data_IF_826251817322
#
_entry.id   IF_826251817322
#
_cell.length_a   1.000
_cell.length_b   1.000
_cell.length_c   1.000
_cell.angle_alpha   90.00
_cell.angle_beta   90.00
_cell.angle_gamma   90.00
#
_symmetry.space_group_name_H-M   'P 1'
#
loop_
_entity.id
_entity.type
_entity.pdbx_description
1 polymer ?
#
# COMPACT_ATOMS: atom_id res chain seq x y z
N UNK A 1 26.24 -4.45 -59.67
CA UNK A 1 27.02 -3.81 -57.92
C UNK A 1 25.54 -3.47 -57.26
N UNK A 2 24.78 -4.14 -57.22
CA UNK A 2 23.59 -3.33 -56.04
C UNK A 2 23.93 -2.92 -54.80
N UNK A 3 23.57 -1.37 -54.58
CA UNK A 3 24.14 -0.51 -53.54
C UNK A 3 22.76 -0.54 -51.88
N UNK A 4 23.46 -1.20 -51.06
CA UNK A 4 22.67 -1.08 -49.66
C UNK A 4 21.32 -0.56 -49.13
N UNK A 5 20.80 -1.14 -48.92
CA UNK A 5 19.58 -0.68 -47.78
C UNK A 5 19.92 0.35 -46.64
N UNK A 6 19.44 1.30 -46.71
CA UNK A 6 19.35 2.39 -46.29
C UNK A 6 17.60 2.03 -45.16
N UNK A 7 18.14 1.23 -43.75
CA UNK A 7 16.98 1.31 -42.76
C UNK A 7 17.10 1.95 -42.05
N UNK A 8 16.33 3.36 -41.85
CA UNK A 8 15.80 4.08 -40.84
C UNK A 8 15.42 3.53 -39.70
N UNK A 9 15.41 3.37 -38.74
CA UNK A 9 14.99 2.67 -37.22
C UNK A 9 14.92 4.16 -36.76
N UNK A 10 13.89 4.37 -37.01
CA UNK A 10 13.04 4.98 -35.70
C UNK A 10 12.95 4.60 -34.47
N UNK A 11 14.14 4.69 -33.53
CA UNK A 11 14.34 4.76 -32.39
C UNK A 11 12.72 5.48 -31.63
N UNK A 12 11.38 5.06 -31.55
CA UNK A 12 10.27 5.77 -30.17
C UNK A 12 11.24 4.99 -29.23
N UNK A 13 11.87 6.17 -28.27
CA UNK A 13 11.55 5.97 -27.24
C UNK A 13 10.70 6.05 -26.38
N UNK A 14 9.69 5.10 -26.15
CA UNK A 14 8.80 5.01 -24.97
C UNK A 14 9.64 5.35 -23.75
N UNK A 15 9.28 6.70 -23.20
CA UNK A 15 9.88 6.94 -22.18
C UNK A 15 9.34 5.95 -21.19
N UNK A 16 9.67 5.34 -20.60
CA UNK A 16 9.33 4.13 -18.95
C UNK A 16 9.36 5.50 -18.61
N UNK A 17 7.99 6.08 -18.05
CA UNK A 17 7.55 6.64 -17.10
C UNK A 17 7.81 5.39 -15.40
N UNK A 18 9.03 5.40 -15.25
CA UNK A 18 9.70 5.42 -13.82
C UNK A 18 9.16 5.97 -13.12
N UNK A 19 7.91 5.70 -12.24
CA UNK A 19 7.17 6.76 -10.73
C UNK A 19 8.86 6.28 -10.71
N UNK A 20 9.30 7.47 -10.58
CA UNK A 20 10.74 7.71 -9.59
C UNK A 20 10.35 8.67 -8.48
N UNK A 21 9.92 7.97 -7.51
CA UNK A 21 9.83 9.03 -6.44
C UNK A 21 8.89 8.26 -5.37
N UNK A 22 9.45 7.26 -4.30
CA UNK A 22 9.07 6.90 -2.99
C UNK A 22 7.61 8.03 -2.39
N UNK A 23 7.60 9.12 -3.30
CA UNK A 23 7.15 10.16 -2.21
C UNK A 23 5.52 10.22 -2.92
N UNK A 24 5.00 9.25 -1.70
CA UNK A 24 3.60 9.43 -1.65
C UNK A 24 2.86 10.82 -1.56
N UNK A 25 2.28 11.68 -1.78
CA UNK A 25 1.93 13.31 -2.32
C UNK A 25 1.33 13.64 -0.78
N UNK A 26 0.70 12.60 -0.54
CA UNK A 26 -0.44 12.73 0.65
C UNK A 26 0.15 12.48 1.81
N UNK A 27 0.06 13.48 3.05
CA UNK A 27 0.14 12.28 4.23
C UNK A 27 -0.79 13.12 5.37
N UNK A 28 -0.95 12.42 6.28
CA UNK A 28 -1.74 12.73 7.89
C UNK A 28 -1.32 12.15 8.84
N UNK A 29 -1.73 12.43 9.63
CA UNK A 29 -1.82 12.06 11.32
C UNK A 29 -2.50 11.00 11.67
N UNK A 30 -3.34 9.86 12.07
CA UNK A 30 -4.45 9.53 12.29
C UNK A 30 -5.00 9.74 14.17
N UNK A 31 -3.95 9.94 14.54
CA UNK A 31 -4.14 10.37 15.78
C UNK A 31 -3.44 11.58 16.84
N UNK A 32 -4.33 12.50 17.76
CA UNK A 32 -3.61 13.51 18.40
C UNK A 32 -2.33 13.04 18.37
N UNK A 33 -1.71 12.23 19.32
CA UNK A 33 -0.20 11.92 19.66
C UNK A 33 0.88 11.86 18.44
N UNK A 34 0.62 11.61 17.39
CA UNK A 34 1.19 11.49 15.80
C UNK A 34 2.06 10.59 16.07
N UNK A 35 1.44 9.22 16.46
CA UNK A 35 2.17 8.54 16.82
C UNK A 35 2.02 6.91 15.02
N UNK A 36 0.62 7.75 14.65
CA UNK A 36 0.63 6.51 13.60
C UNK A 36 0.41 7.97 12.03
N UNK A 37 1.69 7.90 10.94
CA UNK A 37 1.58 8.42 9.98
C UNK A 37 1.14 7.78 9.03
N UNK A 38 -0.36 8.03 8.17
CA UNK A 38 -0.79 7.52 6.67
C UNK A 38 -0.12 8.31 5.77
N UNK A 39 0.59 7.99 4.82
CA UNK A 39 0.97 8.79 3.73
C UNK A 39 0.12 8.03 2.23
N UNK A 40 0.23 8.21 1.44
CA UNK A 40 -0.90 8.09 0.20
C UNK A 40 -1.00 8.36 -0.98
N UNK A 41 -0.96 7.78 -2.43
CA UNK A 41 -1.11 8.58 -3.41
C UNK A 41 -1.93 7.39 -4.65
N UNK A 42 -2.02 7.97 -5.12
CA UNK A 42 -2.94 7.22 -6.50
C UNK A 42 -2.57 7.41 -8.05
N UNK A 43 -2.87 5.69 -8.76
CA UNK A 43 -2.38 5.80 -9.86
C UNK A 43 -3.90 5.74 -10.71
N UNK A 44 -4.49 7.14 -11.15
CA UNK A 44 -5.94 6.72 -11.89
C UNK A 44 -5.63 5.84 -13.02
N UNK A 45 -4.45 5.53 -13.74
CA UNK A 45 -4.70 4.87 -15.16
C UNK A 45 -4.76 3.20 -14.43
N UNK A 46 -4.48 2.88 -13.61
CA UNK A 46 -4.38 1.41 -13.25
C UNK A 46 -5.81 1.39 -11.94
N UNK A 47 -6.54 2.46 -11.55
CA UNK A 47 -6.93 2.40 -10.83
C UNK A 47 -6.72 2.00 -9.19
N UNK A 48 -5.37 2.46 -8.78
CA UNK A 48 -4.59 1.39 -7.50
C UNK A 48 -4.42 2.71 -6.67
N UNK A 49 -4.74 2.26 -5.53
CA UNK A 49 -4.04 3.56 -4.41
C UNK A 49 -2.99 2.76 -3.36
N UNK A 50 -1.72 3.65 -3.56
CA UNK A 50 -0.34 3.18 -2.44
C UNK A 50 -1.25 3.55 -1.24
N UNK A 51 -0.73 2.90 -0.20
CA UNK A 51 -0.66 3.59 1.26
C UNK A 51 0.84 3.18 1.82
N UNK A 52 1.18 4.03 2.74
CA UNK A 52 2.33 3.62 3.68
C UNK A 52 1.79 4.06 5.35
N UNK A 53 2.17 3.24 5.65
CA UNK A 53 1.63 3.64 7.21
C UNK A 53 3.44 3.09 8.01
N UNK A 54 3.16 4.91 8.61
CA UNK A 54 4.38 4.58 9.66
C UNK A 54 3.93 4.80 11.64
N UNK A 55 4.38 3.75 12.34
CA UNK A 55 3.76 3.47 13.54
C UNK A 55 4.98 3.33 14.79
N UNK A 56 4.97 4.17 15.46
CA UNK A 56 5.62 3.93 16.62
C UNK A 56 5.21 2.56 17.89
N UNK A 57 4.85 1.57 17.44
CA UNK A 57 4.69 0.22 17.96
C UNK A 57 5.74 -0.56 17.73
N UNK A 58 5.65 -1.83 18.42
CA UNK A 58 6.41 -3.22 17.71
C UNK A 58 4.70 -4.14 17.68
N UNK A 59 4.73 -4.94 17.04
CA UNK A 59 4.19 -6.04 17.02
C UNK A 59 2.90 -5.64 15.53
N UNK A 60 1.53 -5.18 15.55
CA UNK A 60 1.04 -5.84 14.64
C UNK A 60 -0.36 -4.54 14.53
N UNK A 61 -0.61 -3.92 13.89
CA UNK A 61 -1.73 -2.90 12.86
C UNK A 61 -2.95 -3.43 12.64
N UNK A 62 -3.75 -2.94 12.51
CA UNK A 62 -5.31 -2.69 11.87
C UNK A 62 -6.04 -1.59 11.12
N UNK A 63 -5.70 -1.72 9.71
CA UNK A 63 -5.80 -0.19 9.62
C UNK A 63 -7.08 -0.39 8.33
N UNK A 64 -7.76 0.21 7.94
CA UNK A 64 -8.92 -0.27 7.19
C UNK A 64 -10.43 1.36 6.74
N UNK A 65 -11.50 1.15 6.33
CA UNK A 65 -12.31 2.20 6.11
C UNK A 65 -13.71 1.60 6.18
N UNK A 66 -14.03 2.54 6.68
CA UNK A 66 -15.72 1.97 7.28
C UNK A 66 -16.52 3.18 6.80
N UNK A 67 -17.97 3.12 6.27
CA UNK A 67 -18.96 3.77 6.18
C UNK A 67 -19.04 5.01 7.49
N UNK A 68 -18.76 5.06 8.34
CA UNK A 68 -19.27 5.85 9.29
C UNK A 68 -18.19 6.07 10.83
N UNK A 69 -16.62 5.54 10.10
CA UNK A 69 -15.35 5.43 11.46
C UNK A 69 -15.43 4.70 12.43
N UNK A 70 -16.67 3.77 12.63
CA UNK A 70 -16.41 2.28 13.77
C UNK A 70 -15.56 1.48 12.38
N UNK A 71 -15.98 0.54 13.53
CA UNK A 71 -15.48 -0.92 12.81
C UNK A 71 -16.38 -1.81 12.03
N UNK A 72 -17.58 -2.06 12.63
CA UNK A 72 -18.66 -2.62 11.83
C UNK A 72 -18.97 -2.15 10.61
N UNK A 73 -19.03 -3.19 9.62
CA UNK A 73 -18.79 -2.91 7.99
C UNK A 73 -17.88 -2.36 7.67
N UNK A 74 -16.82 -2.49 8.15
CA UNK A 74 -15.43 -2.06 8.05
C UNK A 74 -14.54 -2.89 7.03
N UNK A 75 -13.92 -2.41 5.95
CA UNK A 75 -12.96 -3.13 5.20
C UNK A 75 -11.44 -2.62 5.96
N UNK A 76 -10.72 -4.25 6.11
CA UNK A 76 -9.83 -3.75 6.90
C UNK A 76 -8.66 -4.91 6.38
N UNK A 77 -7.33 -3.92 6.17
CA UNK A 77 -6.28 -5.01 6.63
C UNK A 77 -5.43 -5.13 7.99
N UNK A 78 -4.89 -6.17 8.09
CA UNK A 78 -4.49 -6.52 9.44
C UNK A 78 -3.37 -7.10 9.50
N UNK A 79 -1.63 -6.80 9.86
CA UNK A 79 -0.19 -6.69 9.66
C UNK A 79 0.31 -6.72 10.67
N UNK A 80 1.33 -7.12 10.74
CA UNK A 80 2.81 -7.16 11.44
C UNK A 80 3.91 -8.50 11.35
N UNK A 81 4.62 -7.86 12.16
CA UNK A 81 6.21 -8.70 11.79
C UNK A 81 6.16 -9.56 12.95
N UNK A 82 6.64 -10.77 12.51
CA UNK A 82 6.89 -11.65 13.62
C UNK A 82 8.22 -12.92 13.65
N UNK A 83 8.73 -13.62 13.92
CA UNK A 83 9.96 -14.26 14.05
C UNK A 83 10.00 -15.39 12.77
N UNK A 84 8.80 -15.39 12.32
CA UNK A 84 9.04 -16.31 10.96
C UNK A 84 8.78 -15.37 9.79
N UNK A 85 8.57 -14.01 9.79
CA UNK A 85 8.70 -13.01 8.66
C UNK A 85 7.10 -12.13 8.90
N UNK A 86 6.83 -11.25 7.67
CA UNK A 86 5.65 -10.65 7.85
C UNK A 86 4.37 -11.19 7.64
N UNK A 87 3.17 -11.18 8.15
CA UNK A 87 1.81 -11.16 8.03
C UNK A 87 1.23 -10.51 8.03
N UNK A 88 0.04 -10.47 6.86
CA UNK A 88 -0.67 -9.53 5.93
C UNK A 88 -1.63 -10.37 5.68
N UNK A 89 -3.33 -9.77 6.16
CA UNK A 89 -4.66 -9.97 6.09
C UNK A 89 -5.66 -8.89 5.44
N UNK A 90 -6.65 -9.07 4.61
CA UNK A 90 -7.19 -8.41 4.18
C UNK A 90 -8.30 -9.30 4.72
N UNK A 91 -9.58 -8.67 5.24
CA UNK A 91 -10.47 -8.62 6.04
C UNK A 91 -11.90 -7.81 6.45
N UNK A 92 -13.08 -8.37 6.49
CA UNK A 92 -14.02 -8.20 6.57
C UNK A 92 -14.60 -7.98 8.18
N UNK A 93 -15.04 -6.74 8.68
CA UNK A 93 -15.93 -5.92 9.76
C UNK A 93 -17.24 -6.49 10.13
N UNK A 94 -17.66 -7.83 10.70
CA UNK A 94 -19.34 -7.51 10.57
C UNK A 94 -19.70 -6.96 12.41
N UNK A 95 -18.84 -6.74 12.63
CA UNK A 95 -19.38 -5.85 13.88
C UNK A 95 -18.16 -5.80 14.65
N UNK A 96 -18.13 -5.11 16.49
CA UNK A 96 -17.00 -4.51 17.10
C UNK A 96 -16.99 -5.85 17.71
N UNK A 97 -16.15 -7.21 16.42
CA UNK A 97 -15.48 -8.25 16.82
C UNK A 97 -14.01 -8.72 15.97
N UNK A 98 -13.27 -9.69 16.50
CA UNK A 98 -12.23 -10.12 15.44
C UNK A 98 -12.97 -10.10 14.39
N UNK A 99 -11.95 -9.08 13.21
CA UNK A 99 -12.39 -9.32 11.55
C UNK A 99 -12.63 -10.66 11.21
N UNK A 100 -13.28 -10.94 10.33
CA UNK A 100 -13.17 -11.95 9.16
C UNK A 100 -12.11 -12.25 8.33
N UNK A 101 -11.37 -12.89 7.55
CA UNK A 101 -10.46 -13.15 6.54
C UNK A 101 -11.83 -12.57 4.77
N UNK A 102 -11.62 -12.03 4.16
CA UNK A 102 -11.96 -11.36 2.89
C UNK A 102 -12.28 -12.51 2.51
N UNK A 103 -13.21 -12.93 1.31
CA UNK A 103 -13.46 -14.15 0.50
C UNK A 103 -12.47 -13.30 -0.63
N UNK A 104 -12.67 -12.03 -1.03
CA UNK A 104 -11.41 -11.26 -1.50
C UNK A 104 -10.82 -10.42 -1.60
N UNK A 105 -9.64 -10.58 -1.53
CA UNK A 105 -8.02 -10.23 -0.86
C UNK A 105 -8.04 -8.78 -2.30
N UNK A 106 -8.53 -7.47 -1.64
CA UNK A 106 -7.88 -6.63 -2.42
C UNK A 106 -6.94 -5.76 -2.12
N UNK A 107 -6.05 -6.01 -1.03
CA UNK A 107 -4.89 -5.39 -0.67
C UNK A 107 -3.29 -6.45 -1.55
N UNK A 108 -2.69 -5.98 -1.41
CA UNK A 108 -1.47 -6.61 -1.38
C UNK A 108 0.08 -5.76 -0.69
N UNK A 109 0.63 -6.44 -0.20
CA UNK A 109 1.74 -6.19 0.64
C UNK A 109 2.83 -5.91 -0.43
N UNK A 110 3.10 -4.09 -0.08
CA UNK A 110 4.09 -4.28 -0.97
C UNK A 110 5.62 -4.38 -0.41
N UNK A 111 6.02 -4.19 1.12
CA UNK A 111 6.69 -4.19 2.13
C UNK A 111 6.90 -3.83 3.32
N UNK A 112 7.64 -4.47 4.65
CA UNK A 112 7.03 -4.01 5.78
C UNK A 112 8.54 -4.40 6.60
N UNK A 113 8.50 -3.42 7.44
CA UNK A 113 9.79 -2.89 8.37
C UNK A 113 9.33 -2.54 9.57
N UNK A 114 10.31 -3.29 10.68
CA UNK A 114 10.25 -2.57 12.29
C UNK A 114 11.20 -2.58 12.35
N UNK A 115 11.55 -1.39 13.03
CA UNK A 115 13.41 -0.69 13.16
C UNK A 115 12.60 0.20 14.42
N UNK A 116 13.76 0.01 15.49
CA UNK A 116 13.67 1.14 16.77
C UNK A 116 12.69 1.49 17.54
N UNK A 117 11.66 0.22 17.47
CA UNK A 117 10.42 0.66 18.29
C UNK A 117 9.44 1.12 17.23
N UNK A 118 10.02 1.32 15.69
CA UNK A 118 8.74 1.77 14.50
C UNK A 118 8.53 0.82 13.35
N UNK A 119 7.09 0.27 13.44
CA UNK A 119 6.63 -0.21 12.32
C UNK A 119 6.02 0.50 10.74
#
# INVERSE_FOLDING_TARGET
>A
MSALLSFLSVLLALGKATLGSNDLPFSLYLDPNRQVNLEWGFDDAQGIITFQLTFNTTGWLGFGFSPNGGMNNADIVIGGLRSSGSYFQDCYATGNSRPVADDKQSYTLLSMTEQDGQT
#
